data_IF_125503156445
#
_entry.id   IF_125503156445
#
_cell.length_a   1.000
_cell.length_b   1.000
_cell.length_c   1.000
_cell.angle_alpha   90.00
_cell.angle_beta   90.00
_cell.angle_gamma   90.00
#
_symmetry.space_group_name_H-M   'P 1'
#
loop_
_entity.id
_entity.type
_entity.pdbx_description
1 polymer ?
#
# COMPACT_ATOMS: atom_id res chain seq x y z
N UNK A 1 2.76 25.25 6.18
CA UNK A 1 1.68 24.33 6.47
C UNK A 1 1.60 23.12 5.94
N UNK A 2 2.56 21.81 6.56
CA UNK A 2 3.25 21.19 5.53
C UNK A 2 1.97 19.77 5.70
N UNK A 3 1.62 19.94 4.47
CA UNK A 3 0.82 18.01 3.55
C UNK A 3 2.06 17.01 3.91
N UNK A 4 2.92 16.87 4.35
CA UNK A 4 3.88 16.15 4.34
C UNK A 4 3.16 14.52 4.90
N UNK A 5 2.90 14.01 3.47
CA UNK A 5 2.34 11.96 3.51
C UNK A 5 0.99 12.33 4.00
N UNK A 6 -0.15 13.02 3.32
CA UNK A 6 -1.40 12.66 3.31
C UNK A 6 -1.77 11.19 2.94
N UNK A 7 -1.46 10.07 3.27
CA UNK A 7 -1.96 8.66 2.69
C UNK A 7 -3.34 8.50 3.09
N UNK A 8 -3.56 7.88 1.82
CA UNK A 8 -5.59 7.32 1.88
C UNK A 8 -4.95 5.67 1.51
N UNK A 9 -5.45 4.41 2.57
CA UNK A 9 -5.79 3.41 2.31
C UNK A 9 -6.86 2.75 2.14
N UNK A 10 -7.10 1.60 1.39
CA UNK A 10 -7.98 0.66 1.62
C UNK A 10 -8.22 -0.58 2.45
N UNK A 11 -8.86 -0.84 3.34
CA UNK A 11 -8.89 -1.95 3.60
C UNK A 11 -10.81 -2.60 3.65
N UNK A 12 -10.96 -3.63 3.34
CA UNK A 12 -11.85 -4.68 3.35
C UNK A 12 -13.46 -3.11 2.19
N UNK A 13 -12.68 -2.30 1.54
CA UNK A 13 -14.06 -1.15 1.34
C UNK A 13 -14.33 0.00 1.92
N UNK A 14 -13.88 -0.09 3.30
CA UNK A 14 -13.17 1.04 3.74
C UNK A 14 -12.15 1.93 3.52
N UNK A 15 -12.79 3.26 3.68
CA UNK A 15 -11.06 3.87 2.92
C UNK A 15 -10.84 4.78 4.36
N UNK A 16 -9.33 4.67 4.79
CA UNK A 16 -8.97 5.10 6.05
C UNK A 16 -7.99 6.45 5.26
N UNK A 17 -8.30 7.34 6.05
CA UNK A 17 -6.87 8.64 5.91
C UNK A 17 -6.27 9.38 7.12
N UNK A 18 -5.33 9.14 7.23
CA UNK A 18 -4.18 9.70 7.57
C UNK A 18 -3.87 11.36 8.17
N UNK A 19 -4.43 11.74 8.87
CA UNK A 19 -4.32 13.26 9.45
C UNK A 19 -3.17 13.48 10.58
N UNK A 20 -2.00 13.70 9.97
CA UNK A 20 -0.80 13.63 10.94
C UNK A 20 -1.04 14.54 11.99
N UNK A 21 -0.42 13.93 13.40
CA UNK A 21 -0.90 14.13 14.43
C UNK A 21 -2.18 14.33 14.61
N UNK A 22 -3.30 14.19 13.85
CA UNK A 22 -4.57 14.18 14.69
C UNK A 22 -5.46 12.76 14.53
N UNK A 23 -5.38 12.35 13.79
CA UNK A 23 -6.37 11.00 13.68
C UNK A 23 -6.31 10.17 12.64
N UNK A 24 -7.52 9.33 12.29
CA UNK A 24 -7.94 8.60 11.28
C UNK A 24 -9.00 9.32 10.95
N UNK A 25 -9.46 9.94 9.84
CA UNK A 25 -10.75 9.60 9.06
C UNK A 25 -11.14 8.43 8.70
N UNK A 26 -12.25 7.64 8.93
CA UNK A 26 -12.54 6.65 8.24
C UNK A 26 -13.80 6.89 7.60
N UNK A 27 -13.95 6.38 6.30
CA UNK A 27 -14.96 6.45 5.29
C UNK A 27 -15.59 5.09 4.10
N UNK A 28 -16.60 5.13 3.95
CA UNK A 28 -17.37 4.20 3.44
C UNK A 28 -17.74 5.01 2.50
N UNK A 29 -17.49 5.32 1.51
CA UNK A 29 -18.16 6.32 0.16
C UNK A 29 -19.58 5.73 0.00
N UNK A 30 -19.63 4.54 -0.07
CA UNK A 30 -20.76 4.06 -1.28
C UNK A 30 -21.83 4.49 -0.26
N UNK A 31 -21.54 4.11 1.33
CA UNK A 31 -22.97 4.69 2.40
C UNK A 31 -22.50 6.08 2.65
N UNK A 32 -21.84 7.06 2.54
CA UNK A 32 -21.69 8.37 2.48
C UNK A 32 -21.60 8.22 4.28
N UNK A 33 -20.69 7.01 4.85
CA UNK A 33 -20.42 7.30 5.91
C UNK A 33 -19.86 7.66 6.51
N UNK A 34 -19.35 8.66 7.54
CA UNK A 34 -17.76 9.21 7.85
C UNK A 34 -17.56 8.88 9.00
N UNK A 35 -16.29 8.56 9.91
CA UNK A 35 -16.01 8.58 11.14
C UNK A 35 -14.94 8.96 11.58
N UNK A 36 -14.56 9.15 12.99
CA UNK A 36 -12.98 9.78 13.29
C UNK A 36 -12.41 9.10 14.37
N UNK A 37 -11.08 8.79 14.35
CA UNK A 37 -10.59 7.92 15.43
C UNK A 37 -9.47 8.98 15.38
N UNK A 38 -9.52 9.75 16.85
CA UNK A 38 -8.70 10.41 17.34
C UNK A 38 -7.54 9.57 18.03
N UNK A 39 -6.36 10.41 17.95
CA UNK A 39 -4.53 9.44 18.15
C UNK A 39 -4.51 10.92 20.01
N UNK A 40 -4.87 9.63 20.74
CA UNK A 40 -4.36 10.19 22.09
C UNK A 40 -2.58 10.77 22.00
N UNK A 41 -1.72 9.62 21.57
CA UNK A 41 -0.55 10.27 21.11
C UNK A 41 -0.41 10.65 19.98
N UNK A 42 -0.43 11.93 19.66
CA UNK A 42 0.22 12.89 18.53
C UNK A 42 1.81 12.34 18.31
N UNK A 43 2.22 11.01 18.82
CA UNK A 43 3.75 11.32 17.93
C UNK A 43 3.60 9.56 16.69
N UNK A 44 2.49 8.94 17.30
CA UNK A 44 2.41 7.71 16.54
C UNK A 44 2.32 8.07 14.76
N UNK A 45 2.72 7.34 14.19
CA UNK A 45 3.08 7.49 12.93
C UNK A 45 1.87 5.95 12.06
N UNK A 46 0.84 6.24 11.67
CA UNK A 46 0.12 5.77 10.80
C UNK A 46 0.79 4.73 9.20
N UNK A 47 0.97 3.42 9.61
CA UNK A 47 1.57 2.94 8.31
C UNK A 47 0.23 2.29 7.34
N UNK A 48 -0.76 1.30 8.18
CA UNK A 48 -1.82 0.92 7.33
C UNK A 48 -2.95 -0.19 8.50
N UNK A 49 -3.63 -0.58 7.73
CA UNK A 49 -4.82 -0.94 8.32
C UNK A 49 -5.52 -2.66 7.76
N UNK A 50 -5.69 -2.89 8.89
CA UNK A 50 -6.41 -4.61 9.01
C UNK A 50 -7.01 -5.05 10.24
N UNK A 51 -7.22 -6.28 10.03
CA UNK A 51 -8.07 -6.52 11.03
C UNK A 51 -7.70 -8.41 11.39
N UNK A 52 -8.43 -8.87 12.51
CA UNK A 52 -8.23 -10.19 12.95
C UNK A 52 -8.65 -11.08 12.00
N UNK A 53 -8.73 -11.80 11.07
CA UNK A 53 -9.18 -12.87 10.13
C UNK A 53 -9.85 -13.63 10.20
N UNK A 54 -8.94 -14.15 12.19
CA UNK A 54 -9.67 -15.90 12.87
C UNK A 54 -10.81 -15.46 13.51
N UNK A 55 -11.20 -13.93 13.90
CA UNK A 55 -12.60 -13.83 14.77
C UNK A 55 -13.79 -13.10 13.66
N UNK A 56 -14.55 -13.60 14.12
CA UNK A 56 -16.06 -13.57 13.32
C UNK A 56 -16.25 -11.95 12.98
N UNK A 57 -16.41 -11.27 14.43
CA UNK A 57 -16.25 -9.75 14.10
C UNK A 57 -14.65 -8.92 13.89
N UNK A 58 -15.02 -8.05 12.86
CA UNK A 58 -14.26 -7.21 12.33
C UNK A 58 -14.03 -6.06 13.03
N UNK A 59 -12.96 -6.17 14.30
CA UNK A 59 -12.66 -5.52 15.38
C UNK A 59 -10.59 -4.94 14.17
N UNK A 60 -11.00 -3.36 13.62
CA UNK A 60 -9.92 -2.97 12.83
C UNK A 60 -8.75 -2.52 13.70
N UNK A 61 -8.04 -3.19 13.07
CA UNK A 61 -6.25 -2.45 13.82
C UNK A 61 -5.56 -2.00 13.13
N UNK A 62 -4.75 -0.44 13.51
CA UNK A 62 -3.72 0.28 12.75
C UNK A 62 -2.88 -0.30 13.18
N UNK A 63 -1.67 -0.48 12.39
CA UNK A 63 -0.34 -1.09 12.09
C UNK A 63 0.86 0.97 12.24
N UNK A 64 1.24 0.96 13.49
CA UNK A 64 2.17 2.09 13.06
C UNK A 64 2.93 1.98 14.36
N UNK A 65 3.80 3.25 14.10
CA UNK A 65 5.49 3.43 14.74
C UNK A 65 5.44 4.40 15.87
N UNK A 66 6.01 4.99 16.61
CA UNK A 66 6.50 5.83 17.16
C UNK A 66 8.59 5.92 16.72
N UNK A 67 8.54 7.74 16.56
CA UNK A 67 10.28 7.93 16.64
C UNK A 67 10.34 7.33 17.96
N UNK A 68 11.87 6.89 18.60
CA UNK A 68 12.25 6.89 19.83
C UNK A 68 13.62 7.15 19.57
N UNK A 69 13.94 7.59 21.01
CA UNK A 69 15.60 7.76 21.13
C UNK A 69 15.93 7.32 21.62
N UNK A 70 17.14 5.63 21.68
CA UNK A 70 17.70 5.37 22.88
C UNK A 70 19.36 5.57 22.85
N UNK A 71 19.24 6.13 24.18
CA UNK A 71 20.76 6.50 24.21
C UNK A 71 21.59 5.48 24.16
N UNK A 72 22.88 5.41 23.84
CA UNK A 72 23.92 4.52 23.48
C UNK A 72 24.72 5.20 24.19
N UNK A 73 25.18 6.70 24.53
CA UNK A 73 26.45 6.71 25.65
C UNK A 73 26.02 8.24 26.18
N UNK A 74 26.87 8.90 26.73
CA UNK A 74 26.26 10.42 27.43
C UNK A 74 26.40 11.56 26.01
N UNK A 75 26.52 11.39 25.18
CA UNK A 75 26.89 12.45 23.99
C UNK A 75 26.27 11.18 22.69
N UNK A 76 25.69 10.32 22.62
CA UNK A 76 25.00 9.31 21.05
C UNK A 76 24.06 8.82 21.81
N UNK A 77 22.68 9.00 20.96
CA UNK A 77 21.64 8.88 20.75
C UNK A 77 21.50 8.19 19.04
N UNK A 78 20.46 6.89 19.41
CA UNK A 78 20.30 6.04 18.19
C UNK A 78 18.53 6.10 18.06
N UNK A 79 18.77 6.90 16.97
CA UNK A 79 17.10 6.94 16.40
C UNK A 79 16.33 5.48 15.95
N UNK A 80 15.46 5.05 16.76
CA UNK A 80 14.44 3.88 16.72
C UNK A 80 13.03 4.03 16.61
N UNK A 81 12.36 2.98 15.60
CA UNK A 81 10.95 3.22 15.60
C UNK A 81 10.64 1.93 16.55
N UNK A 82 9.49 2.38 17.48
CA UNK A 82 9.10 1.59 18.52
C UNK A 82 7.36 1.21 17.67
N UNK A 83 7.23 0.01 17.05
CA UNK A 83 6.18 -0.70 16.77
C UNK A 83 4.83 -0.78 17.52
N UNK A 84 3.67 -0.03 17.00
CA UNK A 84 2.65 -0.72 18.08
C UNK A 84 1.70 -0.41 16.55
N UNK A 85 0.53 -1.04 17.58
CA UNK A 85 -0.99 -1.63 17.02
C UNK A 85 -1.92 -0.59 17.80
N UNK A 86 -3.00 -0.15 17.42
CA UNK A 86 -3.86 0.61 17.64
C UNK A 86 -5.28 0.06 17.42
N UNK A 87 -5.73 -0.26 18.57
CA UNK A 87 -6.98 -1.45 18.46
C UNK A 87 -8.62 -0.18 18.11
N UNK A 88 -9.00 0.00 16.96
CA UNK A 88 -10.01 0.98 16.85
C UNK A 88 -11.44 0.64 17.85
N UNK A 89 -11.40 -0.15 17.96
CA UNK A 89 -12.60 -0.66 18.77
C UNK A 89 -12.72 -0.45 20.50
N UNK A 90 -11.70 -0.56 20.89
CA UNK A 90 -11.03 -0.49 22.56
C UNK A 90 -10.04 1.03 22.51
N UNK A 91 -10.17 1.78 21.62
CA UNK A 91 -9.26 2.77 21.73
C UNK A 91 -7.47 2.90 22.28
N UNK A 92 -7.06 1.42 21.99
CA UNK A 92 -5.92 0.80 22.70
C UNK A 92 -4.78 1.02 21.96
N UNK A 93 -3.81 1.35 22.24
CA UNK A 93 -2.74 1.49 21.94
C UNK A 93 -1.55 0.24 22.94
N UNK A 94 -1.14 -0.77 21.81
CA UNK A 94 -0.24 -1.95 22.11
C UNK A 94 0.75 -1.86 21.41
N UNK A 95 2.00 -1.77 22.31
CA UNK A 95 3.19 -1.82 21.61
C UNK A 95 3.78 -3.16 21.79
N UNK A 96 4.34 -3.76 20.43
CA UNK A 96 5.07 -4.93 20.37
C UNK A 96 6.72 -5.18 19.98
N UNK A 97 6.96 -5.56 20.69
CA UNK A 97 8.49 -5.98 20.54
C UNK A 97 8.90 -7.06 19.56
N UNK A 98 9.02 -6.31 18.04
CA UNK A 98 9.54 -6.64 16.57
C UNK A 98 10.40 -5.79 16.56
N UNK A 99 11.85 -6.45 16.31
CA UNK A 99 13.08 -5.55 16.07
C UNK A 99 12.42 -5.34 14.13
N UNK A 100 12.15 -4.38 13.83
CA UNK A 100 11.43 -3.79 12.54
C UNK A 100 12.02 -2.44 12.14
N UNK A 101 13.38 -3.16 10.94
CA UNK A 101 13.93 -2.06 10.10
C UNK A 101 13.83 -1.57 8.75
N UNK A 102 12.70 -2.20 8.70
CA UNK A 102 12.46 -2.55 6.96
C UNK A 102 10.95 -1.66 6.27
N UNK A 103 10.57 -0.95 7.61
CA UNK A 103 9.35 0.03 7.25
C UNK A 103 9.00 0.02 5.37
N UNK A 104 7.38 -0.26 5.31
CA UNK A 104 7.20 0.12 3.49
C UNK A 104 7.89 1.63 3.46
N UNK A 105 8.13 2.15 1.82
CA UNK A 105 8.27 3.10 1.55
C UNK A 105 6.53 3.92 0.63
N UNK A 106 6.10 2.72 1.00
CA UNK A 106 4.33 3.40 0.60
C UNK A 106 3.49 2.63 1.21
N UNK A 107 2.47 3.05 1.31
CA UNK A 107 1.49 2.44 1.83
C UNK A 107 1.37 1.19 1.43
N UNK A 108 1.36 0.10 2.55
CA UNK A 108 1.45 -1.17 2.43
C UNK A 108 -0.44 -1.74 2.01
N UNK A 109 -0.51 -2.70 1.26
CA UNK A 109 -1.72 -3.12 0.88
C UNK A 109 -2.46 -4.33 1.79
N UNK A 110 -3.55 -4.02 1.91
CA UNK A 110 -4.44 -4.47 2.54
C UNK A 110 -4.80 -5.54 2.27
N UNK A 111 -5.03 -6.50 2.41
CA UNK A 111 -5.61 -7.72 1.67
C UNK A 111 -6.42 -9.05 2.76
N UNK A 112 -7.47 -9.09 2.80
CA UNK A 112 -7.94 -10.28 3.80
C UNK A 112 -7.33 -10.24 5.35
N UNK A 113 -7.20 -9.00 5.79
CA UNK A 113 -7.31 -8.33 6.94
C UNK A 113 -6.12 -8.44 7.11
N UNK A 114 -4.61 -8.64 6.28
CA UNK A 114 -3.25 -8.70 6.45
C UNK A 114 -2.86 -7.70 5.72
N UNK A 115 -1.48 -6.83 5.75
CA UNK A 115 -0.63 -6.05 5.35
C UNK A 115 -0.18 -6.46 4.28
N UNK A 116 0.37 -6.18 3.07
CA UNK A 116 1.46 -6.48 2.15
C UNK A 116 2.30 -5.91 1.85
N UNK A 117 3.75 -5.53 1.65
CA UNK A 117 4.40 -4.65 0.54
C UNK A 117 5.53 -5.50 -0.08
N UNK A 118 6.24 -4.45 -0.80
CA UNK A 118 7.11 -5.09 -1.68
C UNK A 118 8.43 -4.51 -0.73
N UNK A 119 9.68 -5.77 -0.13
CA UNK A 119 10.98 -5.09 0.01
C UNK A 119 11.81 -5.69 -0.39
N UNK A 120 12.76 -5.78 0.05
CA UNK A 120 14.32 -6.28 -0.69
C UNK A 120 15.25 -7.29 0.79
N UNK A 121 15.78 -8.18 0.18
CA UNK A 121 16.96 -9.02 1.10
C UNK A 121 18.29 -7.82 0.88
N UNK A 122 18.94 -6.96 2.10
CA UNK A 122 20.09 -6.53 1.70
C UNK A 122 21.09 -7.26 0.98
N UNK A 123 21.59 -8.20 1.26
CA UNK A 123 22.43 -9.39 1.16
C UNK A 123 22.37 -9.83 -0.36
N UNK A 124 21.33 -10.16 -0.51
CA UNK A 124 21.13 -10.79 -2.04
C UNK A 124 20.21 -10.11 -2.95
N UNK A 125 19.75 -8.60 -3.00
CA UNK A 125 18.61 -7.46 -3.17
C UNK A 125 17.44 -8.20 -4.18
N UNK A 126 17.67 -9.49 -3.60
CA UNK A 126 15.97 -10.21 -4.04
C UNK A 126 14.91 -9.64 -3.64
N UNK A 127 13.59 -9.34 -4.29
CA UNK A 127 12.57 -8.67 -4.07
C UNK A 127 11.53 -9.61 -3.41
N UNK A 128 10.84 -9.17 -2.31
CA UNK A 128 9.75 -10.18 -1.64
C UNK A 128 8.89 -9.66 -1.08
N UNK A 129 7.23 -10.24 -1.61
CA UNK A 129 6.03 -9.66 -0.74
C UNK A 129 6.17 -10.17 0.83
N UNK A 130 7.19 -8.84 1.68
CA UNK A 130 6.60 -9.42 3.31
C UNK A 130 5.36 -8.83 3.71
N UNK A 131 4.36 -9.96 4.40
CA UNK A 131 3.52 -9.24 5.24
C UNK A 131 3.41 -8.85 6.79
N UNK A 132 2.22 -8.23 7.19
CA UNK A 132 2.13 -7.87 8.95
C UNK A 132 0.77 -8.73 9.00
N UNK A 133 1.16 -9.70 9.85
CA UNK A 133 -0.19 -10.59 10.40
C UNK A 133 -1.19 -10.22 11.57
N UNK A 134 -2.43 -9.57 11.28
CA UNK A 134 -2.99 -9.05 12.44
C UNK A 134 -3.63 -9.87 13.83
N UNK A 135 -3.47 -11.15 12.97
CA UNK A 135 -4.36 -12.53 14.00
C UNK A 135 -2.79 -12.61 14.71
N UNK A 136 -1.80 -13.06 14.54
CA UNK A 136 -0.51 -13.29 15.61
C UNK A 136 0.73 -11.86 15.78
N UNK A 137 0.11 -11.03 14.91
CA UNK A 137 1.15 -9.76 15.12
C UNK A 137 2.31 -9.83 15.23
N UNK A 138 3.11 -10.06 13.83
CA UNK A 138 3.95 -10.60 13.81
C UNK A 138 4.47 -10.30 12.13
N UNK A 139 5.80 -9.86 12.10
CA UNK A 139 6.05 -9.82 10.58
C UNK A 139 6.68 -10.99 10.07
N UNK A 140 6.27 -11.25 8.74
CA UNK A 140 6.98 -12.88 7.97
C UNK A 140 6.93 -12.30 6.59
N UNK A 141 7.97 -12.82 6.26
CA UNK A 141 8.12 -12.79 4.59
C UNK A 141 6.78 -13.94 4.19
N UNK A 142 6.00 -13.47 2.89
CA UNK A 142 5.13 -14.12 2.69
C UNK A 142 5.42 -14.83 1.38
N UNK A 143 6.10 -14.31 0.08
CA UNK A 143 6.50 -14.88 -1.08
C UNK A 143 7.16 -13.80 -2.03
N UNK A 144 8.12 -14.96 -2.96
CA UNK A 144 9.18 -14.51 -3.63
C UNK A 144 8.03 -13.96 -4.50
N UNK A 145 8.73 -12.16 -5.38
CA UNK A 145 8.37 -11.89 -6.95
C UNK A 145 8.06 -12.93 -7.81
N UNK A 146 7.39 -13.10 -9.12
CA UNK A 146 7.41 -13.46 -9.99
C UNK A 146 8.84 -13.38 -10.96
N UNK A 147 9.68 -11.91 -11.15
CA UNK A 147 10.91 -11.58 -11.31
C UNK A 147 11.58 -11.49 -10.60
N UNK A 148 12.60 -13.02 -10.95
CA UNK A 148 13.59 -13.00 -10.32
C UNK A 148 15.32 -12.06 -10.67
N UNK A 149 14.78 -11.40 -12.06
CA UNK A 149 16.00 -10.77 -12.70
C UNK A 149 15.19 -9.05 -12.75
N UNK A 150 15.42 -8.47 -11.21
CA UNK A 150 14.95 -7.03 -11.38
C UNK A 150 15.99 -5.78 -11.57
N UNK A 151 16.15 -5.38 -12.67
CA UNK A 151 17.23 -3.84 -12.40
C UNK A 151 16.77 -2.94 -11.31
N UNK A 152 17.94 -2.59 -10.87
CA UNK A 152 18.08 -1.80 -9.53
C UNK A 152 16.54 -0.32 -9.79
N UNK A 153 16.35 -0.20 -10.66
CA UNK A 153 15.12 1.23 -10.85
C UNK A 153 13.83 0.53 -12.22
N UNK A 154 13.55 -0.97 -12.05
CA UNK A 154 12.67 -1.14 -12.18
C UNK A 154 11.54 -0.65 -11.68
N UNK A 155 10.48 -0.55 -11.89
CA UNK A 155 9.23 0.12 -11.26
C UNK A 155 8.28 -0.76 -10.78
N UNK A 156 7.38 -1.53 -9.56
CA UNK A 156 7.03 -2.65 -8.97
C UNK A 156 5.87 -1.85 -8.28
N UNK A 157 4.80 -2.33 -8.79
CA UNK A 157 3.29 -1.96 -7.60
C UNK A 157 2.71 -2.96 -7.31
N UNK A 158 2.04 -3.45 -6.14
CA UNK A 158 1.82 -3.87 -5.72
C UNK A 158 0.09 -3.53 -5.90
N UNK A 159 -0.99 -4.97 -6.73
CA UNK A 159 -2.26 -4.35 -6.18
C UNK A 159 -3.58 -5.61 -5.85
N UNK A 160 -4.41 -5.44 -5.24
CA UNK A 160 -5.30 -6.06 -5.27
C UNK A 160 -5.56 -6.70 -6.33
N UNK A 161 -5.97 -7.66 -7.18
CA UNK A 161 -6.30 -8.77 -7.59
C UNK A 161 -7.66 -9.60 -7.47
N UNK A 162 -9.20 -9.36 -8.34
CA UNK A 162 -10.18 -10.14 -8.09
C UNK A 162 -10.54 -10.59 -6.37
N UNK A 163 -10.80 -9.46 -5.98
CA UNK A 163 -10.68 -9.51 -4.50
C UNK A 163 -9.92 -9.88 -3.18
N UNK A 164 -9.45 -11.03 -3.82
CA UNK A 164 -8.43 -12.16 -3.28
C UNK A 164 -6.79 -12.33 -3.25
N UNK A 165 -6.57 -11.75 -4.50
CA UNK A 165 -5.19 -12.02 -5.11
C UNK A 165 -4.72 -10.77 -5.16
N UNK A 166 -3.41 -11.30 -5.49
CA UNK A 166 -2.09 -10.09 -5.79
C UNK A 166 -2.12 -9.92 -7.48
N UNK A 167 -2.04 -8.78 -7.79
CA UNK A 167 -1.47 -8.36 -9.28
C UNK A 167 -0.24 -7.60 -8.63
N UNK A 168 1.12 -8.10 -9.24
CA UNK A 168 1.96 -6.90 -9.38
C UNK A 168 2.00 -6.32 -10.79
N UNK A 169 2.14 -4.75 -10.71
CA UNK A 169 2.94 -4.15 -12.58
C UNK A 169 4.33 -3.73 -12.07
N UNK A 170 4.72 -4.59 -13.52
CA UNK A 170 6.55 -4.44 -13.11
C UNK A 170 6.95 -3.11 -14.86
N UNK A 171 7.40 -2.44 -14.58
CA UNK A 171 7.59 -1.40 -15.54
C UNK A 171 9.26 -1.65 -15.89
N UNK A 172 9.73 -2.25 -16.90
CA UNK A 172 11.02 -2.13 -17.22
C UNK A 172 11.67 -0.78 -17.36
N UNK A 173 12.72 -0.31 -16.98
CA UNK A 173 13.57 1.08 -16.75
C UNK A 173 14.18 1.26 -18.27
N UNK A 174 14.77 0.53 -18.41
CA UNK A 174 15.41 0.24 -19.94
C UNK A 174 14.50 0.36 -21.56
N UNK A 175 13.17 -0.43 -21.19
CA UNK A 175 12.25 -0.80 -22.48
C UNK A 175 11.26 0.05 -22.40
N UNK A 176 10.73 0.44 -21.43
CA UNK A 176 9.42 0.74 -20.58
C UNK A 176 7.99 -0.06 -20.68
N UNK A 177 8.65 -1.46 -21.06
CA UNK A 177 7.68 -2.26 -20.92
C UNK A 177 6.86 -2.58 -19.81
N UNK A 178 5.89 -3.00 -19.82
CA UNK A 178 4.98 -3.60 -18.55
C UNK A 178 4.73 -4.64 -18.64
N UNK A 179 5.35 -5.56 -17.76
CA UNK A 179 4.56 -6.96 -17.65
C UNK A 179 3.33 -7.01 -16.46
N UNK A 180 2.68 -7.64 -16.34
CA UNK A 180 1.79 -7.75 -15.64
C UNK A 180 1.51 -9.31 -14.77
N UNK A 181 1.68 -9.62 -13.57
CA UNK A 181 1.51 -11.12 -13.06
C UNK A 181 0.42 -10.85 -11.86
N UNK A 182 -0.44 -11.82 -11.74
CA UNK A 182 -1.09 -12.13 -11.02
C UNK A 182 -1.34 -13.34 -10.78
N UNK A 183 -1.72 -14.10 -9.30
CA UNK A 183 -1.52 -14.97 -8.36
C UNK A 183 -2.75 -16.08 -9.20
N UNK A 184 -2.34 -17.15 -9.07
CA UNK A 184 -3.32 -18.29 -10.12
C UNK A 184 -4.32 -18.66 -9.20
N UNK A 185 -4.34 -18.58 -7.68
CA UNK A 185 -5.24 -18.87 -6.80
C UNK A 185 -5.28 -17.77 -6.01
N UNK A 186 -6.18 -17.68 -5.06
CA UNK A 186 -6.48 -17.04 -3.97
C UNK A 186 -5.35 -16.90 -3.15
N UNK A 187 -5.00 -15.84 -2.36
CA UNK A 187 -3.93 -15.87 -1.01
C UNK A 187 -4.48 -16.59 0.43
N UNK A 188 -4.12 -17.93 0.50
CA UNK A 188 -4.47 -18.10 1.57
C UNK A 188 -3.21 -18.88 3.07
N UNK A 189 -2.53 -18.82 2.63
CA UNK A 189 -1.05 -19.32 2.98
C UNK A 189 -0.55 -20.76 2.39
N UNK A 190 -1.15 -20.86 1.54
CA UNK A 190 -0.39 -22.13 0.26
C UNK A 190 0.82 -21.41 -0.46
N UNK A 191 1.62 -22.11 -1.25
CA UNK A 191 2.47 -21.87 -2.48
C UNK A 191 1.95 -20.82 -3.01
N UNK A 192 2.91 -19.58 -3.55
CA UNK A 192 2.07 -18.51 -4.12
C UNK A 192 2.87 -18.20 -5.47
N UNK A 193 1.68 -19.08 -6.40
CA UNK A 193 2.08 -19.29 -7.79
C UNK A 193 1.57 -18.06 -8.25
N UNK A 194 2.72 -17.64 -9.52
CA UNK A 194 2.51 -16.38 -10.40
C UNK A 194 2.51 -16.77 -11.63
N UNK A 195 1.21 -15.96 -12.45
CA UNK A 195 1.05 -16.23 -13.82
C UNK A 195 1.50 -15.11 -14.69
N UNK A 196 2.31 -15.21 -15.63
CA UNK A 196 1.74 -13.26 -16.31
C UNK A 196 0.09 -13.32 -17.07
N UNK A 197 -0.27 -12.24 -16.66
CA UNK A 197 -1.37 -12.23 -16.88
C UNK A 197 -1.20 -11.29 -18.78
N UNK A 198 -1.08 -10.38 -18.51
CA UNK A 198 -0.43 -9.87 -19.94
C UNK A 198 0.67 -9.11 -19.95
N UNK A 199 1.32 -8.45 -21.09
CA UNK A 199 2.42 -7.92 -21.25
C UNK A 199 2.12 -6.97 -22.35
N UNK A 200 2.19 -5.81 -21.78
CA UNK A 200 1.93 -4.31 -22.71
C UNK A 200 3.71 -3.70 -23.30
N UNK A 201 3.44 -3.97 -24.70
CA UNK A 201 4.65 -2.97 -25.20
C UNK A 201 5.03 -1.75 -24.52
N UNK A 202 6.51 -1.35 -25.00
CA UNK A 202 6.33 0.13 -25.10
C UNK A 202 5.58 1.04 -24.94
N UNK A 203 4.79 1.37 -24.39
CA UNK A 203 3.61 2.35 -24.18
C UNK A 203 4.13 3.85 -24.75
N UNK A 204 2.95 4.63 -25.02
CA UNK A 204 4.07 6.06 -25.03
C UNK A 204 3.12 6.71 -23.30
N UNK A 205 3.28 5.34 -22.40
CA UNK A 205 3.32 5.86 -20.85
C UNK A 205 4.64 6.68 -20.30
N UNK A 206 4.77 7.19 -20.21
CA UNK A 206 6.09 7.74 -19.42
C UNK A 206 6.50 7.01 -18.42
N UNK A 207 8.13 6.85 -17.64
CA UNK A 207 8.68 6.09 -16.66
C UNK A 207 7.78 6.57 -15.70
N UNK A 208 7.81 5.24 -15.06
CA UNK A 208 6.71 4.92 -13.68
C UNK A 208 8.02 5.61 -12.20
N UNK A 209 8.54 5.18 -12.81
CA UNK A 209 9.70 5.96 -11.34
C UNK A 209 9.85 7.19 -10.72
N UNK A 210 9.84 7.44 -9.75
CA UNK A 210 10.22 8.95 -8.84
C UNK A 210 8.70 9.39 -8.85
N UNK A 211 7.37 8.62 -9.30
CA UNK A 211 5.71 9.36 -9.03
C UNK A 211 5.60 9.55 -7.57
N UNK A 212 5.80 10.94 -7.75
CA UNK A 212 5.62 11.86 -6.32
C UNK A 212 4.11 11.35 -5.46
N UNK A 213 3.15 11.14 -5.77
CA UNK A 213 2.11 11.12 -5.72
C UNK A 213 1.56 9.56 -5.69
N UNK A 214 2.63 8.46 -5.85
CA UNK A 214 2.73 6.85 -6.03
C UNK A 214 1.53 6.31 -7.40
N UNK A 215 0.86 5.12 -7.34
CA UNK A 215 0.93 4.51 -8.80
C UNK A 215 -0.59 3.70 -7.82
N UNK A 216 -1.75 3.70 -7.95
CA UNK A 216 -2.61 3.40 -7.81
C UNK A 216 -3.02 2.63 -9.27
N UNK A 217 -3.23 1.13 -9.36
CA UNK A 217 -3.98 0.41 -10.75
C UNK A 217 -5.22 -0.58 -10.17
N UNK A 218 -5.80 -0.58 -11.39
CA UNK A 218 -6.70 -2.17 -11.12
C UNK A 218 -6.65 -2.64 -12.53
N UNK A 219 -7.22 -3.84 -12.76
CA UNK A 219 -6.98 -4.55 -14.25
C UNK A 219 -8.76 -4.92 -14.47
N UNK A 220 -8.91 -4.28 -15.48
CA UNK A 220 -10.49 -4.65 -15.96
C UNK A 220 -10.25 -4.83 -17.65
N UNK A 221 -11.19 -6.24 -17.82
CA UNK A 221 -11.13 -7.06 -18.98
C UNK A 221 -9.87 -6.92 -19.87
N UNK A 222 -8.39 -7.02 -19.20
CA UNK A 222 -7.17 -7.44 -20.18
C UNK A 222 -7.16 -5.26 -20.14
N UNK A 223 -7.76 -4.82 -19.72
CA UNK A 223 -7.30 -3.35 -19.67
C UNK A 223 -6.27 -2.26 -18.20
N UNK A 224 -5.23 -2.30 -18.41
CA UNK A 224 -4.83 -1.37 -17.25
C UNK A 224 -5.20 -0.43 -17.05
N UNK A 225 -5.90 0.32 -16.01
CA UNK A 225 -6.33 1.72 -15.39
C UNK A 225 -5.83 1.96 -14.36
N UNK A 226 -4.80 3.00 -14.71
CA UNK A 226 -3.95 3.53 -13.20
C UNK A 226 -4.23 4.86 -13.32
N UNK A 227 -4.17 5.48 -11.90
CA UNK A 227 -3.83 6.61 -11.34
C UNK A 227 -2.48 7.07 -11.21
N UNK A 228 -1.88 8.14 -11.49
CA UNK A 228 -0.49 8.75 -11.05
C UNK A 228 -0.37 10.42 -11.78
N UNK A 229 0.67 10.74 -11.02
CA UNK A 229 0.85 12.16 -11.72
C UNK A 229 1.59 11.96 -13.07
N UNK A 230 0.70 12.89 -13.90
CA UNK A 230 1.72 13.30 -14.93
C UNK A 230 3.29 13.54 -14.95
N UNK A 231 4.16 13.21 -15.65
CA UNK A 231 5.62 13.55 -15.57
C UNK A 231 6.02 14.98 -15.85
N UNK A 232 5.14 15.20 -16.72
CA UNK A 232 5.66 16.66 -16.94
C UNK A 232 5.04 17.78 -16.53
N UNK A 233 3.81 17.80 -16.06
CA UNK A 233 2.65 18.78 -15.40
C UNK A 233 2.69 18.44 -13.71
N UNK A 234 3.04 17.04 -13.59
CA UNK A 234 2.25 16.68 -12.23
C UNK A 234 1.16 16.87 -11.81
N UNK A 235 0.17 17.09 -13.04
CA UNK A 235 -1.33 16.69 -12.95
C UNK A 235 -1.96 15.36 -12.68
N UNK A 236 -2.77 15.36 -11.72
CA UNK A 236 -3.31 13.72 -11.28
C UNK A 236 -4.05 13.71 -12.96
N UNK A 237 -3.81 12.00 -13.43
CA UNK A 237 -4.13 11.37 -14.69
C UNK A 237 -4.62 10.17 -14.16
N UNK A 238 -5.63 9.79 -15.29
CA UNK A 238 -6.48 8.51 -15.04
C UNK A 238 -5.84 8.12 -16.65
N UNK A 239 -4.67 6.72 -16.65
CA UNK A 239 -4.60 6.07 -18.00
C UNK A 239 -5.37 4.60 -17.98
N UNK A 240 -5.16 4.61 -19.23
CA UNK A 240 -6.40 3.69 -20.01
C UNK A 240 -5.13 2.94 -20.70
N UNK A 241 -4.67 1.27 -20.52
CA UNK A 241 -3.96 0.79 -21.45
C UNK A 241 -4.66 -0.28 -21.81
N UNK A 242 -4.56 -1.07 -23.27
CA UNK A 242 -5.20 -1.89 -24.00
C UNK A 242 -4.38 -2.76 -25.21
N UNK A 243 -3.59 -3.61 -24.58
CA UNK A 243 -2.94 -3.78 -25.94
C UNK A 243 -1.70 -2.50 -26.49
N UNK A 244 -1.73 -2.02 -27.72
CA UNK A 244 -1.09 -0.74 -28.05
C UNK A 244 -1.87 0.68 -27.88
N UNK A 245 -3.00 0.25 -27.20
CA UNK A 245 -4.19 1.43 -27.39
C UNK A 245 -3.84 2.32 -26.42
N UNK A 246 -3.44 3.41 -25.95
CA UNK A 246 -3.34 4.19 -25.06
C UNK A 246 -3.82 5.42 -24.90
N UNK A 247 -4.74 5.92 -23.70
CA UNK A 247 -5.20 7.07 -23.50
C UNK A 247 -5.34 7.70 -22.19
N UNK A 248 -4.87 8.94 -22.56
CA UNK A 248 -4.82 9.66 -21.07
C UNK A 248 -5.74 10.57 -20.59
N UNK A 249 -6.48 11.00 -18.99
CA UNK A 249 -7.51 11.78 -18.87
C UNK A 249 -6.74 12.45 -18.03
N UNK A 250 -6.49 13.56 -17.63
CA UNK A 250 -6.04 14.69 -17.00
C UNK A 250 -7.41 14.86 -15.98
N UNK A 251 -7.45 14.86 -14.69
CA UNK A 251 -8.69 15.10 -13.64
C UNK A 251 -8.08 16.29 -13.36
N UNK A 252 -7.29 16.52 -13.01
CA UNK A 252 -7.16 17.81 -12.40
C UNK A 252 -5.89 19.22 -13.28
N UNK A 253 -6.03 20.13 -13.18
CA UNK A 253 -4.77 20.95 -13.74
C UNK A 253 -4.04 22.19 -12.71
N UNK A 254 -4.30 21.67 -11.56
CA UNK A 254 -3.60 22.78 -10.66
C UNK A 254 -2.87 22.01 -9.40
N UNK A 255 -3.36 20.62 -8.90
CA UNK A 255 -2.02 20.26 -7.84
C UNK A 255 -1.08 19.48 -8.53
N UNK A 256 -0.04 19.65 -8.12
CA UNK A 256 1.00 18.86 -8.01
C UNK A 256 1.37 17.45 -6.98
N UNK A 257 0.61 17.84 -6.10
CA UNK A 257 0.30 16.93 -5.11
C UNK A 257 -1.12 16.51 -4.37
N UNK A 258 -1.34 15.27 -4.94
CA UNK A 258 -2.88 14.39 -4.54
C UNK A 258 -2.38 13.13 -3.99
N UNK A 259 -3.30 12.61 -3.13
CA UNK A 259 -3.58 11.69 -2.79
C UNK A 259 -4.96 10.27 -3.51
N UNK A 260 -4.33 9.59 -4.16
CA UNK A 260 -5.32 8.44 -4.71
C UNK A 260 -5.23 7.26 -4.19
N UNK A 261 -6.76 6.24 -4.25
CA UNK A 261 -6.58 4.80 -3.90
C UNK A 261 -7.54 4.37 -4.68
N UNK A 262 -6.82 2.82 -5.39
CA UNK A 262 -8.42 2.22 -6.05
C UNK A 262 -8.89 1.31 -4.49
N UNK A 263 -10.26 1.41 -4.67
CA UNK A 263 -11.24 0.47 -3.34
C UNK A 263 -12.15 -0.29 -3.90
N UNK A 264 -12.37 -1.38 -3.21
CA UNK A 264 -13.71 -2.20 -4.25
C UNK A 264 -14.70 -1.55 -2.67
N UNK A 265 -16.33 -0.83 -3.23
CA UNK A 265 -17.31 -0.49 -2.68
C UNK A 265 -17.98 -1.88 -2.29
N UNK A 266 -18.30 -1.56 -0.46
CA UNK A 266 -18.60 -2.69 0.23
C UNK A 266 -20.14 -1.73 0.79
N UNK A 267 -21.12 -2.67 1.28
CA UNK A 267 -22.07 -2.35 2.67
C UNK A 267 -22.03 -2.88 3.92
N UNK A 268 -20.25 -2.72 4.34
CA UNK A 268 -20.11 -2.86 5.31
C UNK A 268 -20.39 -1.34 6.12
N UNK A 269 -21.27 -1.64 6.98
CA UNK A 269 -21.11 -0.14 8.02
C UNK A 269 -19.41 0.52 8.65
N UNK A 270 -19.66 2.29 8.75
CA UNK A 270 -18.03 2.24 9.13
C UNK A 270 -18.15 1.75 10.98
N UNK A 271 -17.19 1.26 11.06
CA UNK A 271 -17.19 0.18 12.64
C UNK A 271 -16.70 1.34 13.68
N UNK A 272 -17.15 2.90 13.82
CA UNK A 272 -16.99 3.77 14.93
C UNK A 272 -18.40 4.02 15.87
#
# INVERSE_FOLDING_TARGET
MDLMHTTITACDGLLFRDFWKQGVAVWNPWLRQVGWIEYEDKGFHFCGVGYDSCKPEKSYKILGYFNCLRKVSDTYHVSYRRVAIYECSSHALKFIDAPFTQWPIMAPLSLNGNLYWLTHEPETYKYFIRSFDFSKEIFKPFCLLPCLKNRSRDELVLAVFKRDRFSLLKQCNVTGKIDIWVTKKKIDGEEVVWINLMTLPTTNLSKLVNKFCGISYFIYDKTLIMCCGDHQTGAACIYFVKGDIFKKIQIDSGSVRFSHCVYLPNLLSVPL
#
